data_IF_734681481593
#
_entry.id   IF_734681481593
#
_cell.length_a   1.000
_cell.length_b   1.000
_cell.length_c   1.000
_cell.angle_alpha   90.00
_cell.angle_beta   90.00
_cell.angle_gamma   90.00
#
_symmetry.space_group_name_H-M   'P 1'
#
loop_
_entity.id
_entity.type
_entity.pdbx_description
1 polymer ?
#
# COMPACT_ATOMS: atom_id res chain seq x y z
N UNK A 1 -24.63 -23.33 1.97
CA UNK A 1 -26.13 -23.55 1.92
C UNK A 1 -26.66 -23.24 0.67
N UNK A 2 -26.51 -24.03 -0.39
CA UNK A 2 -27.37 -23.76 -1.94
C UNK A 2 -28.50 -23.46 -1.40
N UNK A 3 -29.01 -22.14 -1.53
CA UNK A 3 -30.43 -21.49 -1.46
C UNK A 3 -31.55 -22.32 -3.25
N UNK A 4 -31.70 -23.13 -3.02
CA UNK A 4 -32.16 -23.66 -4.33
C UNK A 4 -33.94 -22.85 -4.60
N UNK A 5 -32.97 -21.91 -5.92
CA UNK A 5 -34.58 -20.61 -6.31
C UNK A 5 -35.54 -21.50 -7.02
N UNK A 6 -36.55 -21.40 -6.75
CA UNK A 6 -37.87 -21.47 -7.40
C UNK A 6 -37.88 -21.21 -8.70
N UNK A 7 -38.25 -22.17 -9.60
CA UNK A 7 -38.26 -21.87 -11.26
C UNK A 7 -39.11 -20.09 -11.39
N UNK A 8 -39.98 -20.22 -10.64
CA UNK A 8 -40.83 -18.68 -10.68
C UNK A 8 -40.02 -17.42 -10.28
N UNK A 9 -39.30 -17.91 -8.93
CA UNK A 9 -37.77 -16.64 -8.54
C UNK A 9 -37.21 -16.44 -9.89
N UNK A 10 -36.76 -17.16 -10.52
CA UNK A 10 -35.87 -17.55 -11.67
C UNK A 10 -36.50 -16.63 -12.77
N UNK A 11 -38.03 -16.73 -12.95
CA UNK A 11 -38.72 -15.61 -14.23
C UNK A 11 -38.66 -14.69 -13.53
N UNK A 12 -38.95 -13.87 -12.71
CA UNK A 12 -38.95 -12.61 -11.84
C UNK A 12 -37.46 -12.04 -12.35
N UNK A 13 -36.07 -12.76 -11.80
CA UNK A 13 -35.28 -12.74 -12.02
C UNK A 13 -35.00 -12.02 -13.65
N UNK A 14 -35.07 -12.99 -14.56
CA UNK A 14 -35.20 -12.69 -16.03
C UNK A 14 -35.84 -11.73 -16.18
N UNK A 15 -37.13 -11.27 -15.84
CA UNK A 15 -37.76 -10.16 -16.60
C UNK A 15 -37.32 -8.52 -16.85
N UNK A 16 -36.56 -8.12 -15.43
CA UNK A 16 -36.39 -6.91 -15.72
C UNK A 16 -34.86 -6.35 -15.68
N UNK A 17 -33.93 -6.93 -16.19
CA UNK A 17 -33.00 -6.11 -16.93
C UNK A 17 -32.99 -6.53 -18.86
N UNK A 18 -33.12 -5.88 -18.80
CA UNK A 18 -32.65 -5.23 -20.24
C UNK A 18 -31.22 -5.00 -19.91
N UNK A 19 -30.34 -5.88 -20.95
CA UNK A 19 -28.87 -5.57 -20.29
C UNK A 19 -28.47 -4.38 -20.86
N UNK A 20 -28.21 -3.37 -20.01
CA UNK A 20 -27.47 -1.95 -20.59
C UNK A 20 -26.02 -2.18 -21.03
N UNK A 21 -26.27 -1.83 -22.02
CA UNK A 21 -24.75 -1.71 -22.71
C UNK A 21 -24.13 -1.01 -21.51
N UNK A 22 -22.46 -1.80 -21.18
CA UNK A 22 -21.95 -1.15 -20.27
C UNK A 22 -21.45 -0.21 -21.15
N UNK A 23 -21.21 1.10 -19.70
CA UNK A 23 -20.63 2.41 -20.25
C UNK A 23 -19.43 2.34 -20.63
N UNK A 24 -18.44 1.48 -20.13
CA UNK A 24 -17.05 1.07 -20.92
C UNK A 24 -16.34 -0.02 -19.56
N UNK A 25 -14.93 -0.37 -20.08
CA UNK A 25 -14.16 -0.96 -19.07
C UNK A 25 -13.53 0.11 -18.56
N UNK A 26 -13.38 -0.94 -17.66
CA UNK A 26 -11.87 0.05 -16.68
C UNK A 26 -10.85 -0.76 -16.37
N UNK A 27 -10.12 -0.98 -16.89
CA UNK A 27 -8.83 -1.98 -16.63
C UNK A 27 -8.24 -1.59 -15.26
N UNK A 28 -7.77 -2.67 -14.44
CA UNK A 28 -6.81 -2.49 -13.61
C UNK A 28 -5.75 -3.19 -14.22
N UNK A 29 -4.55 -2.50 -13.91
CA UNK A 29 -3.33 -2.80 -14.09
C UNK A 29 -2.46 -3.33 -12.79
N UNK A 30 -1.96 -4.64 -12.79
CA UNK A 30 -0.97 -4.74 -11.39
C UNK A 30 0.18 -5.54 -11.62
N UNK A 31 1.05 -5.00 -11.01
CA UNK A 31 3.01 -5.49 -11.31
C UNK A 31 3.20 -6.51 -9.85
N UNK A 32 2.03 -6.99 -8.87
CA UNK A 32 1.91 -7.37 -7.90
C UNK A 32 0.84 -8.65 -7.89
N UNK A 33 1.50 -9.81 -7.31
CA UNK A 33 0.11 -10.57 -6.89
C UNK A 33 -0.61 -10.25 -5.43
N UNK A 34 -1.99 -10.56 -6.15
CA UNK A 34 -3.07 -9.37 -5.11
C UNK A 34 -3.91 -10.80 -4.57
N UNK A 35 -2.99 -11.24 -3.70
CA UNK A 35 -3.68 -12.58 -2.30
C UNK A 35 -4.46 -11.44 -1.25
N UNK A 36 -5.30 -12.53 -0.63
CA UNK A 36 -5.89 -12.14 0.27
C UNK A 36 -5.79 -11.29 1.91
N UNK A 37 -4.09 -11.86 1.76
CA UNK A 37 -3.11 -10.76 2.79
C UNK A 37 -2.86 -9.31 2.24
N UNK A 38 -2.70 -9.36 1.16
CA UNK A 38 -2.50 -8.08 0.50
C UNK A 38 -3.41 -6.68 0.69
N UNK A 39 -2.97 -5.71 1.04
CA UNK A 39 -4.10 -4.27 2.09
C UNK A 39 -5.15 -4.45 0.55
N UNK A 40 -4.31 -4.14 -0.70
CA UNK A 40 -5.33 -3.94 -2.04
C UNK A 40 -6.73 -5.12 -2.05
N UNK A 41 -6.57 -6.32 -1.33
CA UNK A 41 -8.23 -6.83 -1.69
C UNK A 41 -9.24 -6.34 -1.11
N UNK A 42 -9.46 -5.96 -0.10
CA UNK A 42 -10.76 -4.99 0.17
C UNK A 42 -11.06 -4.10 -0.36
N UNK A 43 -9.90 -2.88 -1.24
CA UNK A 43 -10.22 -2.10 -1.66
C UNK A 43 -10.42 -2.67 -2.97
N UNK A 44 -10.18 -3.82 -3.47
CA UNK A 44 -10.51 -4.31 -5.11
C UNK A 44 -11.98 -4.70 -5.05
N UNK A 45 -12.59 -5.45 -3.88
CA UNK A 45 -14.12 -5.89 -3.57
C UNK A 45 -14.69 -4.90 -3.55
N UNK A 46 -14.21 -3.90 -3.29
CA UNK A 46 -15.67 -2.20 -2.72
C UNK A 46 -15.39 -1.32 -4.45
N UNK A 47 -14.19 -1.59 -5.46
CA UNK A 47 -14.16 -0.96 -6.11
C UNK A 47 -14.90 -1.44 -7.38
N UNK A 48 -15.18 -2.82 -7.44
CA UNK A 48 -15.73 -3.51 -8.30
C UNK A 48 -17.42 -3.54 -8.22
N UNK A 49 -17.09 -3.84 -6.55
CA UNK A 49 -19.01 -3.57 -6.47
C UNK A 49 -19.75 -2.25 -7.13
N UNK A 50 -18.68 -0.89 -6.99
CA UNK A 50 -19.42 0.44 -7.09
C UNK A 50 -19.12 0.85 -8.89
N UNK A 51 -18.16 0.15 -9.25
CA UNK A 51 -18.39 0.52 -10.76
C UNK A 51 -19.12 -0.06 -11.62
N UNK A 52 -19.36 -1.45 -10.96
CA UNK A 52 -20.50 -2.38 -11.46
C UNK A 52 -22.00 -1.73 -11.66
N UNK A 53 -21.89 -1.15 -10.16
CA UNK A 53 -23.21 -0.68 -9.69
C UNK A 53 -23.80 0.59 -11.21
N UNK A 54 -22.74 1.39 -11.58
CA UNK A 54 -22.64 2.32 -12.25
C UNK A 54 -22.33 2.06 -13.73
N UNK A 55 -23.18 0.62 -14.11
CA UNK A 55 -22.95 -0.07 -15.46
C UNK A 55 -21.42 -0.20 -16.12
N UNK A 56 -20.09 -0.26 -15.35
CA UNK A 56 -19.02 -0.27 -15.50
C UNK A 56 -18.27 -1.96 -15.91
N UNK A 57 -17.37 -2.37 -16.36
CA UNK A 57 -16.83 -3.43 -16.43
C UNK A 57 -15.48 -3.49 -16.13
N UNK A 58 -15.19 -4.34 -14.85
CA UNK A 58 -13.64 -4.73 -14.68
C UNK A 58 -13.32 -5.37 -14.98
N UNK A 59 -11.59 -5.35 -15.68
CA UNK A 59 -10.96 -6.38 -16.09
C UNK A 59 -9.60 -6.15 -15.43
N UNK A 60 -8.86 -7.57 -15.07
CA UNK A 60 -7.98 -7.22 -14.31
C UNK A 60 -6.56 -7.59 -14.46
N UNK A 61 -5.34 -7.12 -14.94
CA UNK A 61 -4.70 -7.68 -15.87
C UNK A 61 -3.29 -7.47 -15.27
N UNK A 62 -2.51 -8.62 -14.97
CA UNK A 62 -1.21 -8.96 -14.43
C UNK A 62 0.03 -8.12 -14.99
N UNK A 63 0.62 -7.36 -14.86
CA UNK A 63 1.84 -7.29 -15.30
C UNK A 63 3.19 -7.80 -15.00
N UNK A 64 3.76 -8.77 -15.73
CA UNK A 64 5.20 -9.33 -15.00
C UNK A 64 6.32 -9.08 -15.35
N UNK A 65 6.76 -8.87 -14.84
CA UNK A 65 8.91 -8.22 -14.50
C UNK A 65 8.95 -8.45 -16.03
N UNK A 66 8.91 -9.51 -17.10
CA UNK A 66 9.38 -9.28 -18.34
C UNK A 66 8.53 -7.86 -19.44
N UNK A 67 7.48 -7.91 -18.75
CA UNK A 67 6.96 -6.83 -19.97
C UNK A 67 7.09 -5.20 -19.26
N UNK A 68 7.00 -5.47 -17.82
CA UNK A 68 7.51 -4.08 -17.35
C UNK A 68 8.88 -3.67 -18.12
N UNK A 69 10.15 -5.07 -17.82
CA UNK A 69 11.49 -4.38 -18.40
C UNK A 69 11.09 -4.10 -19.94
N UNK A 70 10.64 -4.69 -20.57
CA UNK A 70 10.45 -4.35 -22.19
C UNK A 70 9.68 -3.28 -22.51
N UNK A 71 9.03 -2.41 -21.23
CA UNK A 71 7.71 -1.52 -22.30
C UNK A 71 6.72 -2.17 -22.53
N UNK A 72 5.81 -3.30 -22.42
CA UNK A 72 5.41 -4.10 -23.17
C UNK A 72 3.56 -4.34 -22.07
N UNK A 73 2.86 -4.06 -22.72
CA UNK A 73 1.29 -4.30 -21.95
C UNK A 73 1.00 -5.83 -22.12
N UNK A 74 0.22 -6.22 -21.23
CA UNK A 74 -0.54 -7.51 -20.79
C UNK A 74 -1.44 -7.91 -22.51
N UNK A 75 -1.19 -9.27 -23.10
CA UNK A 75 -1.76 -9.44 -24.56
C UNK A 75 -3.10 -9.48 -23.76
N UNK A 76 -3.34 -9.07 -23.25
CA UNK A 76 -4.68 -9.28 -21.99
C UNK A 76 -5.40 -8.10 -21.92
N UNK A 77 -4.90 -7.16 -22.87
CA UNK A 77 -5.18 -5.42 -22.15
C UNK A 77 -5.61 -5.17 -23.86
N UNK A 78 -7.10 -4.53 -24.27
CA UNK A 78 -6.91 -4.04 -25.44
C UNK A 78 -7.20 -2.69 -25.24
N UNK A 79 -6.48 -1.88 -25.35
CA UNK A 79 -6.97 -0.19 -25.19
C UNK A 79 -8.16 0.26 -25.81
N UNK A 80 -8.47 -0.48 -26.98
CA UNK A 80 -9.46 0.37 -27.68
C UNK A 80 -11.02 0.15 -27.18
N UNK A 81 -10.96 -1.06 -25.82
CA UNK A 81 -12.27 -1.14 -25.22
C UNK A 81 -12.27 -0.46 -23.79
N UNK A 82 -10.73 0.01 -23.41
CA UNK A 82 -10.61 0.58 -21.85
C UNK A 82 -10.70 1.64 -22.01
N UNK A 83 -12.07 2.57 -21.03
CA UNK A 83 -12.14 4.18 -20.96
C UNK A 83 -11.21 4.39 -19.39
N UNK A 84 -10.66 3.89 -18.68
CA UNK A 84 -10.29 4.32 -17.80
C UNK A 84 -9.24 3.25 -16.95
N UNK A 85 -8.31 3.69 -16.46
CA UNK A 85 -7.23 2.36 -16.28
C UNK A 85 -6.42 2.80 -14.67
N UNK A 86 -6.67 2.05 -13.47
CA UNK A 86 -6.14 2.30 -12.54
C UNK A 86 -4.93 1.08 -12.00
N UNK A 87 -4.02 1.60 -11.63
CA UNK A 87 -2.61 0.84 -11.57
C UNK A 87 -2.42 0.93 -9.90
N UNK A 88 -2.49 -0.34 -9.88
CA UNK A 88 -1.81 -0.48 -8.21
C UNK A 88 -0.37 -1.37 -8.51
N UNK A 89 0.45 -1.26 -7.23
CA UNK A 89 1.82 -1.41 -7.46
C UNK A 89 2.49 -1.85 -8.47
N UNK A 90 2.21 -0.19 -9.51
CA UNK A 90 2.81 -0.04 -10.60
C UNK A 90 4.26 1.04 -10.38
N UNK A 91 5.50 0.49 -9.74
CA UNK A 91 6.50 1.75 -9.05
C UNK A 91 7.61 1.61 -9.90
N UNK A 92 7.77 0.53 -11.39
CA UNK A 92 8.58 1.33 -12.59
C UNK A 92 7.98 2.41 -12.79
N UNK A 93 8.74 3.43 -12.97
CA UNK A 93 8.39 5.14 -13.35
C UNK A 93 8.67 5.17 -14.76
N UNK A 94 9.59 4.60 -15.36
CA UNK A 94 9.38 4.15 -16.88
C UNK A 94 8.10 4.03 -17.60
N UNK A 95 7.71 2.26 -16.93
CA UNK A 95 6.68 1.75 -17.36
C UNK A 95 5.21 2.84 -17.08
N UNK A 96 5.69 3.53 -15.87
CA UNK A 96 4.13 3.84 -15.47
C UNK A 96 3.83 5.10 -16.72
N UNK A 97 5.22 5.77 -16.93
CA UNK A 97 4.91 6.76 -18.02
C UNK A 97 4.33 6.20 -19.46
N UNK A 98 4.98 5.27 -19.94
CA UNK A 98 4.10 4.33 -20.90
C UNK A 98 2.94 4.86 -21.10
N UNK A 99 2.21 4.13 -19.62
CA UNK A 99 0.68 3.62 -19.56
C UNK A 99 0.03 5.13 -19.70
N UNK A 100 0.62 6.09 -18.82
CA UNK A 100 0.26 6.74 -19.40
C UNK A 100 0.25 8.19 -20.41
N UNK A 101 0.89 7.27 -21.49
CA UNK A 101 0.82 7.40 -22.67
C UNK A 101 -0.27 6.78 -23.61
N UNK A 102 -1.46 6.05 -23.36
CA UNK A 102 -2.07 5.76 -23.97
C UNK A 102 -3.00 6.38 -24.10
N UNK A 103 -3.46 7.59 -23.73
CA UNK A 103 -4.13 8.63 -24.05
C UNK A 103 -6.02 7.86 -23.43
N UNK A 104 -5.55 6.98 -22.38
CA UNK A 104 -6.42 7.14 -20.98
C UNK A 104 -6.40 7.44 -19.91
N UNK A 105 -7.40 7.50 -19.45
CA UNK A 105 -7.66 8.51 -18.08
C UNK A 105 -6.74 7.16 -16.92
N UNK A 106 -5.80 7.65 -16.37
CA UNK A 106 -5.16 7.00 -15.51
C UNK A 106 -5.09 7.25 -14.10
N UNK A 107 -5.62 6.22 -12.83
CA UNK A 107 -5.21 6.63 -11.97
C UNK A 107 -4.34 5.61 -10.73
N UNK A 108 -3.30 6.05 -10.68
CA UNK A 108 -2.47 5.30 -9.65
C UNK A 108 -3.09 5.45 -8.15
N UNK A 109 -3.16 4.08 -7.81
CA UNK A 109 -3.05 3.78 -6.65
C UNK A 109 -1.55 3.50 -5.60
N UNK A 110 -1.08 4.32 -4.94
CA UNK A 110 0.50 4.44 -4.79
C UNK A 110 1.31 4.94 -6.11
N UNK A 111 2.17 5.12 -6.04
CA UNK A 111 2.91 5.56 -7.50
C UNK A 111 4.16 5.88 -7.06
N UNK A 112 5.18 5.18 -7.97
CA UNK A 112 6.71 5.42 -8.51
C UNK A 112 6.87 6.68 -7.97
N UNK A 113 8.32 6.92 -6.96
CA UNK A 113 8.86 7.71 -6.51
C UNK A 113 9.27 9.03 -7.53
N UNK A 114 8.68 10.11 -7.58
CA UNK A 114 8.39 10.61 -8.67
C UNK A 114 9.58 11.61 -8.70
N UNK A 115 10.42 12.67 -7.59
CA UNK A 115 11.05 13.41 -7.27
C UNK A 115 11.29 14.46 -8.64
N UNK A 116 9.84 15.28 -8.63
CA UNK A 116 10.07 16.22 -9.48
C UNK A 116 9.87 15.84 -11.07
N UNK A 117 9.87 14.85 -11.11
CA UNK A 117 9.35 14.49 -12.44
C UNK A 117 7.77 14.06 -12.55
N UNK A 118 7.10 14.70 -12.75
CA UNK A 118 5.39 14.38 -12.96
C UNK A 118 4.86 13.17 -13.86
N UNK A 119 4.18 12.57 -13.44
CA UNK A 119 3.29 11.39 -14.78
C UNK A 119 2.35 12.40 -14.44
N UNK A 120 1.41 12.97 -15.78
CA UNK A 120 0.11 13.05 -16.44
C UNK A 120 -1.01 11.64 -15.22
N UNK A 121 -1.42 12.15 -14.74
CA UNK A 121 -2.53 10.94 -13.80
C UNK A 121 -2.67 12.01 -12.27
N UNK A 122 -4.12 10.95 -12.06
CA UNK A 122 -4.64 11.40 -10.90
C UNK A 122 -3.81 10.42 -10.00
N UNK A 123 -3.83 10.65 -8.16
CA UNK A 123 -2.93 10.11 -7.99
C UNK A 123 -3.58 9.84 -6.39
N UNK A 124 -3.94 8.60 -5.63
CA UNK A 124 -4.56 8.30 -4.82
C UNK A 124 -3.76 7.54 -3.62
N UNK A 125 -3.32 8.03 -2.59
CA UNK A 125 -2.70 7.44 -1.36
C UNK A 125 -3.12 7.28 -0.11
N UNK A 126 -2.55 6.83 0.69
CA UNK A 126 -3.30 7.10 2.15
C UNK A 126 -2.20 8.07 3.00
N UNK A 127 -2.74 8.46 4.43
CA UNK A 127 -2.19 9.26 4.68
C UNK A 127 -0.79 8.38 5.70
N UNK A 128 0.18 8.89 5.38
CA UNK A 128 1.43 8.33 5.09
C UNK A 128 2.41 8.70 6.28
N UNK A 129 1.78 10.04 7.20
CA UNK A 129 2.62 10.89 7.50
C UNK A 129 1.87 10.88 9.58
N UNK A 130 0.89 11.33 9.28
CA UNK A 130 0.23 12.14 10.95
C UNK A 130 0.05 10.88 11.79
N UNK A 131 0.14 9.47 11.87
CA UNK A 131 -0.33 8.60 12.59
C UNK A 131 1.76 8.63 12.78
N UNK A 132 2.29 8.43 12.23
CA UNK A 132 3.85 7.98 12.08
C UNK A 132 4.47 8.97 13.06
N UNK A 133 3.92 10.38 13.08
CA UNK A 133 4.04 11.62 14.02
C UNK A 133 3.62 11.02 15.66
N UNK A 134 2.02 10.91 14.96
CA UNK A 134 1.64 10.51 16.38
C UNK A 134 2.08 9.73 16.93
N UNK A 135 2.31 8.55 16.58
CA UNK A 135 3.50 7.17 17.19
C UNK A 135 4.30 7.44 17.41
N UNK A 136 5.41 8.30 16.92
CA UNK A 136 7.00 9.01 17.38
C UNK A 136 6.62 9.75 18.97
N UNK A 137 5.48 10.72 19.05
CA UNK A 137 5.16 11.22 19.88
C UNK A 137 4.93 10.65 21.35
N UNK A 138 4.01 9.42 21.14
CA UNK A 138 3.66 8.00 21.86
C UNK A 138 5.29 7.15 22.27
N UNK A 139 5.85 6.94 21.88
CA UNK A 139 7.08 6.31 21.78
C UNK A 139 7.90 7.37 22.83
N UNK A 140 8.19 8.51 22.75
CA UNK A 140 8.90 9.56 23.32
C UNK A 140 8.41 9.77 24.98
N UNK A 141 7.15 9.92 25.25
CA UNK A 141 6.36 9.75 26.20
C UNK A 141 6.64 8.97 27.15
N UNK A 142 6.52 7.43 26.08
CA UNK A 142 7.09 5.93 27.02
C UNK A 142 8.80 6.31 27.46
N UNK A 143 9.76 7.01 26.68
CA UNK A 143 11.04 7.08 26.86
C UNK A 143 11.59 6.93 26.03
N UNK A 144 11.43 6.55 25.11
CA UNK A 144 11.71 5.71 23.89
C UNK A 144 12.42 6.73 22.77
N UNK A 145 13.82 6.70 22.58
CA UNK A 145 14.32 8.29 22.36
C UNK A 145 14.85 7.28 20.76
N UNK A 146 15.64 6.80 20.75
CA UNK A 146 16.15 6.06 19.52
C UNK A 146 15.22 5.36 18.88
N UNK A 147 14.66 5.88 17.58
CA UNK A 147 13.81 5.49 16.63
C UNK A 147 14.45 5.19 15.55
N UNK A 148 14.34 3.86 14.81
CA UNK A 148 14.14 3.80 13.45
C UNK A 148 13.91 3.72 12.71
N UNK A 149 13.89 3.43 11.32
CA UNK A 149 13.46 3.18 9.82
C UNK A 149 13.49 2.00 9.45
N UNK A 150 12.85 0.69 8.98
CA UNK A 150 13.06 0.05 7.75
C UNK A 150 12.16 -0.06 6.54
N UNK A 151 12.73 0.03 5.68
CA UNK A 151 12.01 -0.25 4.47
C UNK A 151 12.58 0.84 3.04
N UNK A 152 12.82 -0.44 2.00
CA UNK A 152 13.42 0.80 0.59
C UNK A 152 12.83 1.94 0.46
N UNK A 153 13.64 2.98 0.57
CA UNK A 153 12.65 4.34 0.45
C UNK A 153 12.36 4.52 -0.51
N UNK A 154 13.00 4.06 -2.09
CA UNK A 154 13.09 4.57 -3.30
C UNK A 154 11.94 3.37 -3.97
N UNK A 155 11.32 2.83 -3.15
CA UNK A 155 10.41 1.45 -3.57
C UNK A 155 9.27 1.94 -4.20
N UNK A 156 8.64 3.00 -3.44
CA UNK A 156 7.17 3.39 -4.12
C UNK A 156 6.87 4.55 -3.09
N UNK A 157 6.26 5.78 -3.34
CA UNK A 157 6.03 6.86 -3.00
C UNK A 157 5.51 6.83 -1.24
N UNK A 158 4.75 5.83 -0.92
CA UNK A 158 4.21 5.88 0.40
C UNK A 158 5.51 5.30 1.43
N UNK A 159 6.38 4.49 0.71
CA UNK A 159 8.27 4.15 1.64
C UNK A 159 8.68 5.12 1.69
N UNK A 160 8.56 5.75 0.56
CA UNK A 160 9.21 7.86 0.88
C UNK A 160 8.86 8.45 1.62
N UNK A 161 7.58 8.31 1.63
CA UNK A 161 6.56 9.49 2.71
C UNK A 161 6.60 9.06 3.98
N UNK A 162 6.52 7.89 4.49
CA UNK A 162 6.92 6.97 5.57
C UNK A 162 8.01 7.32 6.39
N UNK A 163 8.97 7.43 5.35
CA UNK A 163 10.27 7.09 5.31
C UNK A 163 10.93 8.63 6.15
N UNK A 164 10.52 9.51 5.41
CA UNK A 164 10.61 11.13 5.83
C UNK A 164 9.74 11.52 6.98
N UNK A 165 8.58 11.00 6.93
CA UNK A 165 7.55 11.56 8.40
C UNK A 165 8.02 10.82 8.94
N UNK A 166 8.71 9.71 9.40
CA UNK A 166 9.77 9.32 10.45
C UNK A 166 10.38 10.30 10.66
N UNK A 167 11.66 11.09 10.12
CA UNK A 167 12.75 11.98 9.71
C UNK A 167 12.34 12.89 10.57
N UNK A 168 11.10 13.61 9.91
CA UNK A 168 10.45 14.96 10.72
C UNK A 168 10.08 14.35 11.61
N UNK A 169 8.83 13.54 12.25
CA UNK A 169 8.84 13.43 13.53
C UNK A 169 10.06 13.20 14.44
N UNK A 170 10.62 12.38 14.24
CA UNK A 170 11.72 12.83 15.31
C UNK A 170 12.67 14.13 15.62
N UNK A 171 12.85 15.16 14.38
CA UNK A 171 13.32 16.44 14.23
C UNK A 171 12.20 17.32 15.22
N UNK A 172 11.04 17.29 14.91
CA UNK A 172 9.96 18.26 15.75
C UNK A 172 9.95 17.62 17.05
N UNK A 173 9.88 16.46 17.71
CA UNK A 173 10.15 16.23 18.59
C UNK A 173 11.69 16.30 19.63
N UNK A 174 12.55 17.03 18.83
CA UNK A 174 14.31 17.15 19.15
C UNK A 174 14.39 15.87 19.66
N UNK A 175 14.25 14.69 19.09
CA UNK A 175 14.61 13.14 19.40
C UNK A 175 16.19 13.08 17.78
N UNK A 176 17.26 12.33 18.52
CA UNK A 176 18.37 12.42 17.50
C UNK A 176 17.31 11.10 16.41
N UNK A 177 18.35 11.61 15.20
CA UNK A 177 17.93 11.14 14.21
C UNK A 177 19.70 10.26 14.13
N UNK A 178 19.96 8.59 14.28
CA UNK A 178 20.96 7.93 14.47
C UNK A 178 20.94 7.69 12.82
N UNK A 179 21.48 7.73 11.57
CA UNK A 179 21.37 6.87 10.39
C UNK A 179 21.86 5.60 10.31
N UNK A 180 22.49 4.98 11.01
CA UNK A 180 22.30 3.50 11.32
C UNK A 180 21.04 2.89 11.11
N UNK A 181 20.28 3.66 12.07
CA UNK A 181 18.93 2.62 12.27
C UNK A 181 18.26 3.26 10.97
N UNK A 182 18.14 3.70 10.41
CA UNK A 182 17.97 4.24 8.61
C UNK A 182 17.97 3.00 7.57
N UNK A 183 17.42 1.89 7.39
CA UNK A 183 17.84 0.35 6.38
C UNK A 183 16.89 1.14 5.79
N UNK A 184 17.06 1.99 4.55
CA UNK A 184 16.37 2.26 3.61
C UNK A 184 16.68 1.71 1.75
N UNK A 185 18.11 1.10 2.08
CA UNK A 185 18.51 0.79 0.61
C UNK A 185 18.37 -0.85 0.13
N UNK A 186 18.05 -1.24 -0.93
CA UNK A 186 18.04 -2.64 -1.35
C UNK A 186 19.43 -2.99 -1.33
N UNK A 187 19.29 -4.54 -0.94
CA UNK A 187 20.48 -4.94 -1.07
C UNK A 187 21.20 -4.69 -3.07
N UNK A 188 22.81 -4.90 -2.32
CA UNK A 188 23.30 -4.09 -3.70
C UNK A 188 23.27 -5.20 -5.07
N UNK A 189 23.67 -6.92 -4.07
CA UNK A 189 23.73 -7.81 -5.42
C UNK A 189 22.06 -8.53 -5.11
N UNK A 190 22.21 -8.51 -6.75
CA UNK A 190 20.41 -9.21 -6.82
C UNK A 190 20.18 -10.88 -6.35
N UNK A 191 21.34 -11.30 -6.12
CA UNK A 191 21.03 -12.84 -5.48
C UNK A 191 20.88 -12.41 -3.93
N UNK A 192 21.20 -11.89 -3.02
CA UNK A 192 20.43 -11.53 -2.08
C UNK A 192 19.39 -11.01 -1.80
N UNK A 193 18.49 -11.71 -1.28
CA UNK A 193 17.04 -11.50 -0.88
C UNK A 193 17.12 -10.40 0.25
N UNK A 194 16.41 -9.91 0.16
CA UNK A 194 15.70 -8.59 1.04
C UNK A 194 16.09 -8.86 2.71
N UNK A 195 15.12 -9.77 2.95
CA UNK A 195 15.38 -10.80 4.26
C UNK A 195 16.53 -10.86 5.20
N UNK A 196 17.23 -11.60 4.19
CA UNK A 196 18.99 -12.42 4.19
C UNK A 196 19.68 -10.31 4.46
N UNK A 197 19.47 -9.61 3.79
CA UNK A 197 20.06 -8.34 3.88
C UNK A 197 19.68 -7.65 5.02
N UNK A 198 18.46 -7.60 5.53
CA UNK A 198 17.84 -7.07 7.16
C UNK A 198 18.75 -8.17 7.92
N UNK A 199 18.69 -9.23 7.87
CA UNK A 199 18.82 -10.38 8.53
C UNK A 199 20.74 -9.66 9.51
N UNK A 200 21.74 -10.07 8.06
CA UNK A 200 22.96 -9.61 8.37
C UNK A 200 22.70 -8.15 9.07
N UNK A 201 22.52 -7.08 8.47
CA UNK A 201 22.21 -5.78 8.79
C UNK A 201 21.89 -5.63 10.33
N UNK A 202 20.67 -6.43 11.23
CA UNK A 202 20.73 -5.68 12.36
C UNK A 202 21.76 -7.03 13.25
N UNK A 203 22.18 -7.79 12.42
CA UNK A 203 23.12 -8.98 13.40
C UNK A 203 24.51 -7.93 14.02
N UNK A 204 24.81 -6.58 12.58
CA UNK A 204 25.74 -6.01 12.70
C UNK A 204 25.74 -4.99 13.22
N UNK A 205 24.47 -4.29 14.05
CA UNK A 205 24.56 -3.12 14.61
C UNK A 205 25.15 -3.61 15.95
N UNK A 206 25.84 -2.24 16.29
CA UNK A 206 26.31 -2.12 17.68
C UNK A 206 25.66 -2.16 18.72
N UNK A 207 24.49 -1.31 18.84
CA UNK A 207 23.51 -1.20 19.68
C UNK A 207 22.01 -1.29 19.26
N UNK A 208 20.89 -1.22 19.40
CA UNK A 208 19.65 -1.61 18.64
C UNK A 208 18.77 -0.28 19.07
N UNK A 209 18.34 0.13 18.61
CA UNK A 209 17.06 1.36 18.75
C UNK A 209 16.11 0.79 19.61
N UNK A 210 15.64 1.68 19.93
CA UNK A 210 14.18 1.66 20.95
C UNK A 210 13.01 0.77 20.62
N UNK A 211 12.56 1.45 19.14
CA UNK A 211 11.75 1.40 18.19
C UNK A 211 12.07 1.11 16.60
N UNK A 212 12.03 0.14 15.99
CA UNK A 212 11.88 0.56 14.80
C UNK A 212 9.88 0.70 14.02
N UNK A 213 10.22 1.16 12.96
CA UNK A 213 8.85 1.82 12.28
C UNK A 213 9.22 0.73 11.18
N UNK A 214 8.47 0.22 10.50
CA UNK A 214 8.71 -0.27 9.47
C UNK A 214 7.89 -0.18 8.48
N UNK A 215 8.21 -0.06 6.84
CA UNK A 215 7.62 0.50 5.82
C UNK A 215 5.83 0.12 6.04
N UNK A 216 6.15 -1.45 5.96
CA UNK A 216 4.88 -2.05 5.70
C UNK A 216 5.00 -3.46 7.28
N UNK A 217 3.46 -3.99 7.39
CA UNK A 217 3.91 -5.36 8.01
C UNK A 217 4.50 -6.24 7.49
N UNK A 218 4.46 -6.35 5.87
CA UNK A 218 5.16 -7.48 5.44
C UNK A 218 6.83 -7.30 6.07
N UNK A 219 7.36 -6.22 6.05
CA UNK A 219 8.55 -6.13 6.83
C UNK A 219 8.82 -6.18 7.71
N UNK A 220 7.77 -5.94 8.64
CA UNK A 220 7.92 -6.13 10.02
C UNK A 220 7.90 -7.66 11.10
N UNK A 221 6.98 -8.15 10.02
CA UNK A 221 7.13 -9.98 10.28
C UNK A 221 8.45 -10.24 9.69
N UNK A 222 9.29 -9.78 8.52
CA UNK A 222 10.55 -10.76 8.33
C UNK A 222 11.26 -10.23 9.33
N UNK A 223 11.17 -8.83 10.21
CA UNK A 223 12.39 -8.09 11.32
C UNK A 223 11.96 -8.97 12.46
N UNK A 224 10.65 -8.93 13.03
CA UNK A 224 9.94 -10.16 14.24
C UNK A 224 10.79 -11.64 14.43
N UNK A 225 10.87 -12.40 12.62
CA UNK A 225 11.49 -13.57 12.85
C UNK A 225 12.94 -13.23 12.80
N UNK A 226 13.76 -12.25 12.09
CA UNK A 226 15.24 -12.02 12.60
C UNK A 226 15.78 -11.83 14.01
N UNK A 227 14.77 -10.77 14.61
CA UNK A 227 14.92 -10.38 16.26
C UNK A 227 14.44 -11.44 16.82
N UNK A 228 13.76 -12.34 16.53
CA UNK A 228 13.67 -14.02 17.02
C UNK A 228 14.80 -14.85 17.32
N UNK A 229 15.40 -15.36 15.67
CA UNK A 229 16.71 -15.98 15.64
C UNK A 229 17.42 -15.08 16.38
N UNK A 230 17.86 -13.69 16.62
CA UNK A 230 18.65 -13.17 17.39
C UNK A 230 18.37 -13.44 18.84
N UNK A 231 17.59 -14.06 19.52
CA UNK A 231 17.12 -13.38 21.39
C UNK A 231 17.06 -12.58 20.96
N UNK A 232 16.20 -11.61 20.30
CA UNK A 232 16.14 -10.31 20.68
C UNK A 232 14.34 -10.44 20.90
N UNK A 233 14.26 -9.80 21.69
CA UNK A 233 12.54 -9.72 22.43
C UNK A 233 11.61 -8.46 22.15
N UNK A 234 10.53 -8.74 21.38
CA UNK A 234 9.43 -7.75 21.32
C UNK A 234 8.47 -8.06 22.20
N UNK A 235 7.95 -6.73 23.04
CA UNK A 235 8.67 -5.71 22.98
C UNK A 235 9.41 -5.02 23.89
N UNK A 236 9.93 -6.51 25.04
CA UNK A 236 11.08 -5.67 25.76
C UNK A 236 12.19 -5.20 25.05
N UNK A 237 13.13 -5.80 24.51
CA UNK A 237 14.49 -5.26 23.75
C UNK A 237 14.26 -4.50 22.94
N UNK A 238 13.03 -4.06 22.45
CA UNK A 238 13.08 -3.33 21.12
C UNK A 238 10.99 -3.43 20.49
N UNK A 239 10.51 -2.19 20.45
CA UNK A 239 9.09 -1.85 20.10
C UNK A 239 9.08 -1.65 18.17
N UNK A 240 8.34 -2.28 17.56
CA UNK A 240 8.13 -2.71 16.43
C UNK A 240 6.42 -1.51 16.24
N UNK A 241 6.60 -1.40 15.03
CA UNK A 241 5.49 -0.71 14.70
C UNK A 241 5.37 -0.74 12.92
N UNK A 242 4.60 -1.77 12.29
CA UNK A 242 4.10 -1.61 11.06
C UNK A 242 3.09 -0.67 10.29
N UNK A 243 2.71 -0.81 8.98
CA UNK A 243 1.62 -0.36 8.35
C UNK A 243 1.17 -1.04 7.30
N UNK A 244 -0.57 -0.74 7.31
CA UNK A 244 -1.27 -1.35 6.45
C UNK A 244 -2.40 -2.49 6.89
N UNK A 245 -2.24 -2.64 8.70
CA UNK A 245 -2.85 -3.36 9.64
C UNK A 245 -3.23 -4.66 8.91
N UNK A 246 -2.81 -5.21 8.10
CA UNK A 246 -3.10 -6.10 7.57
C UNK A 246 -3.85 -7.57 8.50
N UNK A 247 -4.56 -8.68 8.34
CA UNK A 247 -5.22 -9.61 8.91
C UNK A 247 -4.07 -10.24 9.66
N UNK A 248 -2.25 -10.41 9.36
CA UNK A 248 -1.90 -11.27 9.35
C UNK A 248 -1.05 -10.59 10.65
N UNK A 249 -1.29 -8.91 11.26
CA UNK A 249 -0.66 -8.30 11.96
C UNK A 249 -1.48 -8.92 13.71
N UNK A 250 -2.45 -8.97 13.78
CA UNK A 250 -3.06 -9.16 14.87
C UNK A 250 -2.73 -10.65 14.83
N UNK A 251 -2.67 -12.02 14.10
CA UNK A 251 -2.24 -13.25 14.46
C UNK A 251 -1.01 -13.61 14.87
N UNK A 252 0.06 -13.17 14.41
CA UNK A 252 1.48 -13.06 14.69
C UNK A 252 1.70 -12.86 16.33
N UNK A 253 3.28 -13.05 16.87
CA UNK A 253 3.00 -13.50 18.43
C UNK A 253 4.66 -12.19 18.40
N UNK A 254 4.82 -11.36 19.22
CA UNK A 254 3.32 -10.33 19.71
C UNK A 254 2.44 -9.85 18.70
N UNK A 255 1.25 -9.70 18.86
CA UNK A 255 0.34 -8.49 17.57
C UNK A 255 1.28 -7.28 17.44
N UNK A 256 1.36 -7.20 15.89
CA UNK A 256 1.80 -6.08 15.76
C UNK A 256 0.86 -4.90 15.69
N UNK A 257 1.30 -3.88 16.63
CA UNK A 257 0.88 -2.29 16.68
C UNK A 257 1.26 -2.04 14.78
N UNK A 258 0.05 -1.74 14.11
CA UNK A 258 0.08 -1.34 12.73
C UNK A 258 -0.58 0.07 12.68
N UNK A 259 -0.10 1.10 11.42
CA UNK A 259 -1.22 2.20 10.88
C UNK A 259 -2.01 1.16 9.78
N UNK A 260 -3.27 1.74 10.21
CA UNK A 260 -4.51 0.91 9.50
C UNK A 260 -5.07 2.06 7.93
N UNK A 261 -4.97 0.75 6.93
CA UNK A 261 -5.69 1.60 5.80
C UNK A 261 -7.15 1.30 5.75
N UNK A 262 -8.32 2.64 5.64
CA UNK A 262 -9.17 2.53 5.43
C UNK A 262 -9.45 2.06 3.69
N UNK A 263 -9.09 0.80 3.46
CA UNK A 263 -9.18 0.13 2.15
C UNK A 263 -10.56 0.36 1.68
N UNK A 264 -11.76 -0.15 2.50
CA UNK A 264 -13.24 0.70 1.57
C UNK A 264 -13.16 1.75 1.05
N UNK A 265 -12.59 2.67 1.66
CA UNK A 265 -12.49 4.13 1.50
C UNK A 265 -11.93 4.45 0.21
N UNK A 266 -10.31 3.87 0.08
CA UNK A 266 -9.91 3.79 -1.39
C UNK A 266 -10.04 3.33 -2.01
N UNK A 267 -11.32 2.36 -2.04
CA UNK A 267 -11.76 1.91 -3.04
C UNK A 267 -12.72 2.51 -3.66
N UNK A 268 -13.80 3.01 -2.79
CA UNK A 268 -14.89 4.43 -3.06
C UNK A 268 -13.82 5.72 -3.82
N UNK A 269 -12.91 6.30 -3.33
CA UNK A 269 -12.28 7.25 -3.68
C UNK A 269 -11.76 6.98 -4.94
N UNK A 270 -11.01 5.49 -5.54
CA UNK A 270 -10.47 5.58 -6.64
C UNK A 270 -11.21 5.39 -7.58
N UNK A 271 -12.99 5.18 -7.58
CA UNK A 271 -14.10 5.19 -8.66
C UNK A 271 -14.26 6.51 -8.47
N UNK A 272 -14.35 7.37 -7.67
CA UNK A 272 -14.81 9.14 -7.52
C UNK A 272 -13.77 9.54 -8.34
N UNK A 273 -12.60 9.74 -8.48
CA UNK A 273 -11.57 9.96 -8.93
C UNK A 273 -11.43 9.52 -10.08
N UNK A 274 -11.61 8.57 -10.58
CA UNK A 274 -10.99 7.97 -12.18
C UNK A 274 -12.41 8.60 -13.03
N UNK A 275 -13.73 8.53 -11.92
CA UNK A 275 -15.50 8.85 -13.02
C UNK A 275 -15.07 10.13 -13.36
N UNK A 276 -14.84 10.96 -12.23
CA UNK A 276 -13.92 12.61 -12.36
C UNK A 276 -13.70 12.68 -13.88
N UNK A 277 -12.63 12.04 -14.06
CA UNK A 277 -11.53 12.08 -14.99
C UNK A 277 -12.27 11.46 -16.23
N UNK A 278 -12.91 10.55 -16.55
CA UNK A 278 -13.48 10.11 -17.39
C UNK A 278 -14.00 10.93 -18.12
N UNK A 279 -15.27 11.78 -17.17
CA UNK A 279 -16.02 12.95 -16.78
C UNK A 279 -15.70 13.96 -17.96
N UNK A 280 -14.21 14.73 -17.25
CA UNK A 280 -13.69 15.45 -17.79
C UNK A 280 -12.29 15.86 -17.71
N UNK A 281 -11.40 15.23 -18.90
CA UNK A 281 -10.62 14.93 -19.02
C UNK A 281 -9.52 16.18 -19.02
N UNK A 282 -9.96 17.12 -18.97
CA UNK A 282 -9.56 18.74 -18.81
C UNK A 282 -9.17 19.35 -17.48
N UNK A 283 -9.69 18.57 -16.42
CA UNK A 283 -9.32 18.81 -15.26
C UNK A 283 -7.58 18.95 -14.57
N UNK A 284 -7.23 19.29 -13.71
CA UNK A 284 -6.00 19.14 -12.72
C UNK A 284 -5.99 18.05 -12.69
N UNK A 285 -4.39 17.58 -12.89
CA UNK A 285 -4.31 16.02 -12.00
C UNK A 285 -4.12 16.28 -10.90
N UNK A 286 -4.63 15.71 -9.77
CA UNK A 286 -5.00 15.11 -8.32
C UNK A 286 -4.38 14.58 -7.72
N UNK A 287 -3.84 14.43 -6.45
CA UNK A 287 -3.37 13.82 -5.50
C UNK A 287 -4.39 13.86 -4.39
N UNK A 288 -5.01 12.51 -4.09
CA UNK A 288 -6.00 12.56 -2.63
C UNK A 288 -5.33 11.48 -1.95
N UNK A 289 -5.35 11.78 -0.80
CA UNK A 289 -5.01 11.24 0.71
C UNK A 289 -6.38 10.45 1.41
N UNK A 290 -6.28 9.41 2.09
CA UNK A 290 -7.37 8.88 2.32
C UNK A 290 -6.62 8.80 3.66
N UNK A 291 -7.47 9.13 4.45
CA UNK A 291 -7.37 8.99 6.46
C UNK A 291 -6.86 7.40 6.88
N UNK A 292 -5.71 7.33 7.91
CA UNK A 292 -5.23 6.29 8.53
C UNK A 292 -5.30 6.12 9.67
N UNK A 293 -5.34 5.37 10.77
CA UNK A 293 -5.41 5.11 11.97
C UNK A 293 -4.32 3.97 12.62
N UNK A 294 -3.80 4.88 13.73
CA UNK A 294 -2.66 3.56 14.77
C UNK A 294 -3.56 2.62 15.21
N UNK A 295 -3.73 1.19 15.47
CA UNK A 295 -3.98 0.28 16.15
C UNK A 295 -2.73 -0.49 16.74
N UNK A 296 -3.00 0.30 18.30
CA UNK A 296 -1.56 -0.33 19.27
C UNK A 296 -1.76 -1.66 19.71
N UNK A 297 -0.86 -2.26 20.02
CA UNK A 297 -1.21 -4.06 19.76
C UNK A 297 0.34 -3.88 20.67
N UNK A 298 0.80 -5.60 21.02
CA UNK A 298 1.51 -5.82 22.37
C UNK A 298 3.14 -5.64 21.56
N UNK A 299 3.49 -5.30 20.83
CA UNK A 299 4.56 -5.08 19.67
C UNK A 299 5.34 -3.49 20.11
N UNK A 300 4.33 -2.75 20.44
CA UNK A 300 4.99 -1.84 21.22
C UNK A 300 4.82 -1.15 22.30
N UNK A 301 3.92 -1.84 23.16
CA UNK A 301 3.32 -1.83 24.49
C UNK A 301 3.53 -0.36 25.01
N UNK A 302 2.15 0.25 24.44
CA UNK A 302 1.29 1.22 24.67
C UNK A 302 0.10 0.71 25.72
N UNK A 303 0.18 1.04 27.01
CA UNK A 303 -1.04 1.08 27.14
C UNK A 303 -1.70 2.18 26.20
N UNK A 304 -3.40 2.01 26.22
CA UNK A 304 -3.65 2.55 25.40
C UNK A 304 -4.69 4.30 26.44
N UNK A 305 -4.15 5.13 25.51
CA UNK A 305 -4.53 7.04 25.75
C UNK A 305 -6.30 6.65 26.14
N UNK A 306 -7.14 6.44 27.28
CA UNK A 306 -7.92 6.17 27.41
C UNK A 306 -8.46 8.27 26.93
#
# INVERSE_FOLDING_TARGET
QFTYMNPEQLKFASQEATPQKPHGEIAILTCAPLDNFHFSSTMLDKLQRETTQLGYIITMHRVSNEEQANYQLPNSFHPENVCGIICIETFNYDYAKMICNLDIPVLFVDHPVLMGRPLPADRLLMNNQDEIFTFVREMKKCGKTNIGFIGEQLHCQSFFERCMATRNALYINSLPINEEFFIIDAPNDILTDYKTYLFNYIQNLKELPDVFICANDFIAFDLMQILRQLNIQVPEDICLCGFDDSPAAKLITPPLTSIHIHNEILGVCAVDLLLSRIKDPTLNYRTVYTETNIVYRESANIAPTR
#
